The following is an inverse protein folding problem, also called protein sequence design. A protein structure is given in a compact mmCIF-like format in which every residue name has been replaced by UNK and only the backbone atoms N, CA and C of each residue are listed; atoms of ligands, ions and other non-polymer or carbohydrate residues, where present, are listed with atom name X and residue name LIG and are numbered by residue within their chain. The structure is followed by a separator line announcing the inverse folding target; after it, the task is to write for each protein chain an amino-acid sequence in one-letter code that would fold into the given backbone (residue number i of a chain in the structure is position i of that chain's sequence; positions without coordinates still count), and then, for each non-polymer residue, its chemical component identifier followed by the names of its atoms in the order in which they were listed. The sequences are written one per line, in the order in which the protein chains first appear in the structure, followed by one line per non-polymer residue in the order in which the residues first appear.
data_IF_553693942725
#
_entry.id   IF_553693942725
#
_cell.length_a   1.000
_cell.length_b   1.000
_cell.length_c   1.000
_cell.angle_alpha   90.00
_cell.angle_beta   90.00
_cell.angle_gamma   90.00
#
_symmetry.space_group_name_H-M   'P 1'
#
loop_
_entity.id
_entity.type
_entity.pdbx_description
1 polymer ?
#
# COMPACT_ATOMS: atom_id res chain seq x y z
N UNK A 1 3.77 -4.98 0.96
CA UNK A 1 4.74 -4.42 2.06
C UNK A 1 5.69 -4.71 1.60
N UNK A 2 6.85 -3.38 1.89
CA UNK A 2 8.54 -3.61 2.06
C UNK A 2 9.07 -2.60 2.35
N UNK A 3 10.11 -2.52 3.42
CA UNK A 3 10.49 -2.10 4.02
C UNK A 3 12.71 -1.42 3.37
N UNK A 4 12.56 -2.10 2.10
CA UNK A 4 13.50 -1.98 1.27
C UNK A 4 14.21 -0.49 1.48
N UNK A 5 13.62 1.01 1.66
CA UNK A 5 14.17 2.11 2.05
C UNK A 5 14.06 2.23 3.52
N UNK A 6 14.12 2.00 4.42
CA UNK A 6 14.20 1.81 5.85
C UNK A 6 12.74 2.39 6.19
N UNK A 7 11.86 2.51 5.42
CA UNK A 7 10.26 2.53 6.40
C UNK A 7 9.76 1.93 5.07
N UNK A 8 8.49 1.58 5.65
CA UNK A 8 7.33 0.68 5.35
C UNK A 8 6.71 1.35 4.10
N UNK A 9 6.42 0.81 2.85
CA UNK A 9 5.54 0.94 1.79
C UNK A 9 4.68 0.23 0.96
N UNK A 10 4.08 -0.07 0.70
CA UNK A 10 3.01 -0.42 -0.34
C UNK A 10 3.13 -0.72 -1.54
N UNK A 11 3.63 -1.71 -2.50
CA UNK A 11 4.16 -1.45 -3.45
C UNK A 11 2.77 -2.44 -4.15
N UNK A 12 2.85 -1.98 -5.37
CA UNK A 12 2.10 -2.88 -6.68
C UNK A 12 2.52 -2.92 -8.08
N UNK A 13 2.13 -4.28 -8.52
CA UNK A 13 2.77 -4.38 -9.51
C UNK A 13 1.94 -5.55 -10.33
N UNK A 14 1.57 -5.80 -11.87
CA UNK A 14 0.69 -6.23 -12.44
C UNK A 14 1.23 -7.01 -13.01
N UNK A 15 1.02 -8.21 -14.00
CA UNK A 15 1.21 -9.22 -14.74
C UNK A 15 -0.43 -9.54 -15.95
N UNK A 16 0.38 -9.12 -17.44
CA UNK A 16 -0.83 -9.82 -18.23
C UNK A 16 -0.55 -11.48 -18.56
N UNK A 17 0.50 -11.97 -18.04
CA UNK A 17 0.30 -13.52 -18.69
C UNK A 17 0.84 -14.60 -17.40
N UNK A 18 -0.58 -14.39 -16.37
CA UNK A 18 -0.62 -15.12 -15.90
C UNK A 18 0.31 -15.18 -14.69
N UNK A 19 1.40 -14.07 -14.36
CA UNK A 19 2.23 -14.32 -13.35
C UNK A 19 3.61 -14.61 -13.52
N UNK A 20 3.76 -14.77 -15.21
CA UNK A 20 5.25 -15.20 -15.49
C UNK A 20 6.49 -13.59 -15.54
N UNK A 21 5.50 -13.27 -15.88
CA UNK A 21 6.50 -11.90 -15.79
C UNK A 21 5.39 -10.59 -15.14
N UNK A 22 6.00 -9.75 -14.89
CA UNK A 22 5.80 -8.22 -13.93
C UNK A 22 6.10 -7.47 -14.41
N UNK A 23 5.53 -6.29 -14.41
CA UNK A 23 5.46 -4.97 -14.36
C UNK A 23 6.59 -4.49 -13.69
N UNK A 24 7.58 -3.20 -13.85
CA UNK A 24 8.08 -2.48 -12.43
C UNK A 24 6.96 -1.82 -11.18
N UNK A 25 7.82 -1.99 -10.42
CA UNK A 25 6.74 -1.84 -9.06
C UNK A 25 6.88 -0.40 -9.11
N UNK A 26 4.98 0.17 -8.46
CA UNK A 26 4.55 1.37 -8.18
C UNK A 26 4.29 1.35 -7.01
N UNK A 27 5.44 2.38 -6.03
CA UNK A 27 4.77 3.13 -4.62
C UNK A 27 3.45 3.30 -4.11
N UNK A 28 2.52 3.25 -3.98
CA UNK A 28 1.01 3.23 -3.55
C UNK A 28 1.29 4.35 -2.51
N UNK A 29 1.92 4.34 -1.32
CA UNK A 29 2.13 4.67 -0.19
C UNK A 29 2.59 6.39 -0.57
N UNK A 30 1.30 7.13 0.41
CA UNK A 30 1.95 8.13 0.45
C UNK A 30 1.90 9.08 1.89
N UNK A 31 3.15 10.53 1.41
CA UNK A 31 2.50 11.13 3.08
C UNK A 31 1.06 11.62 3.23
N UNK A 32 0.87 11.64 4.47
CA UNK A 32 -0.51 12.41 4.93
C UNK A 32 -0.33 13.35 5.92
N UNK A 33 -0.93 14.05 5.55
CA UNK A 33 -0.31 15.60 7.13
C UNK A 33 -1.65 15.10 8.14
N UNK A 34 -1.15 14.79 9.62
CA UNK A 34 -1.88 14.83 10.48
C UNK A 34 -1.49 13.70 11.11
N UNK A 35 -0.79 12.77 10.12
CA UNK A 35 -0.50 11.36 11.01
C UNK A 35 0.85 11.52 11.50
N UNK A 36 1.13 10.75 12.89
CA UNK A 36 2.29 10.85 13.79
C UNK A 36 3.18 9.55 12.99
N UNK A 37 2.53 8.70 12.35
CA UNK A 37 3.18 7.55 11.48
C UNK A 37 3.61 7.28 10.38
N UNK A 38 3.27 8.52 9.57
CA UNK A 38 3.19 8.69 8.31
C UNK A 38 4.95 9.77 7.84
N UNK A 39 5.99 9.41 7.26
CA UNK A 39 6.52 10.11 6.86
C UNK A 39 6.93 10.04 5.67
N UNK A 40 7.35 11.54 5.11
CA UNK A 40 7.96 11.66 3.48
C UNK A 40 8.35 10.41 2.78
N UNK A 41 8.81 9.31 3.82
CA UNK A 41 9.52 8.28 2.99
C UNK A 41 8.64 7.07 3.40
N UNK A 42 7.74 7.10 3.88
CA UNK A 42 6.98 5.80 4.12
C UNK A 42 6.46 5.47 5.40
N UNK A 43 5.91 4.62 6.02
CA UNK A 43 5.29 4.01 7.19
C UNK A 43 6.18 3.55 8.03
N UNK A 44 6.30 4.27 9.58
CA UNK A 44 7.57 4.13 10.54
C UNK A 44 7.01 2.72 11.22
N UNK A 45 5.71 1.86 10.92
CA UNK A 45 5.51 0.46 11.42
C UNK A 45 4.17 0.09 10.44
N UNK A 46 4.62 -1.35 10.07
CA UNK A 46 4.18 -2.19 9.54
C UNK A 46 2.65 -3.05 9.82
N UNK A 47 1.54 -1.93 9.95
CA UNK A 47 0.52 -2.61 10.44
C UNK A 47 -0.68 -3.60 9.97
N UNK A 48 -0.11 -4.88 10.71
CA UNK A 48 -0.91 -5.84 10.41
C UNK A 48 -0.85 -6.10 9.00
N UNK A 49 0.26 -5.87 7.57
CA UNK A 49 0.24 -6.31 6.42
C UNK A 49 -0.80 -6.69 5.77
N UNK A 50 -2.21 -6.30 6.08
CA UNK A 50 -3.08 -6.82 5.53
C UNK A 50 -3.88 -5.62 4.63
N UNK A 51 -4.05 -6.37 3.49
CA UNK A 51 -4.29 -5.41 2.26
C UNK A 51 -5.47 -6.36 1.21
N UNK A 52 -6.54 -5.86 0.61
CA UNK A 52 -7.17 -6.20 -0.18
C UNK A 52 -7.37 -5.58 -1.94
N UNK A 53 -7.10 -6.28 -2.92
CA UNK A 53 -7.40 -5.86 -4.18
C UNK A 53 -9.03 -6.26 -4.94
N UNK A 54 -9.41 -5.33 -5.62
CA UNK A 54 -10.55 -5.56 -6.66
C UNK A 54 -10.28 -4.98 -7.49
N UNK A 55 -10.94 -5.36 -8.44
CA UNK A 55 -11.14 -4.98 -10.19
C UNK A 55 -12.81 -4.82 -10.50
N UNK A 56 -12.96 -3.30 -10.51
CA UNK A 56 -14.46 -2.84 -11.21
C UNK A 56 -14.71 -3.58 -12.29
N UNK A 57 -16.29 -3.06 -12.55
CA UNK A 57 -16.91 -3.57 -13.96
C UNK A 57 -16.29 -2.60 -15.10
N UNK A 58 -15.63 -1.54 -14.03
CA UNK A 58 -14.78 -0.50 -15.44
C UNK A 58 -13.60 -0.82 -15.81
N UNK A 59 -13.03 -1.86 -15.43
CA UNK A 59 -11.78 -2.15 -15.27
C UNK A 59 -10.90 -1.60 -14.35
N UNK A 60 -11.26 -0.88 -13.49
CA UNK A 60 -10.16 0.14 -12.55
C UNK A 60 -9.78 -0.98 -11.43
N UNK A 61 -8.49 -1.54 -10.55
CA UNK A 61 -7.90 -1.70 -9.56
C UNK A 61 -8.27 -1.14 -8.54
N UNK A 62 -9.00 -1.75 -7.40
CA UNK A 62 -8.90 -1.20 -6.38
C UNK A 62 -8.04 -1.71 -4.99
N UNK A 63 -7.12 -0.72 -4.29
CA UNK A 63 -6.52 -1.39 -3.36
C UNK A 63 -6.58 -0.76 -2.26
N UNK A 64 -6.68 -1.61 -0.81
CA UNK A 64 -6.90 -0.78 0.48
C UNK A 64 -6.11 -2.00 1.03
N UNK A 65 -5.40 -0.92 1.76
CA UNK A 65 -4.53 -1.49 3.06
C UNK A 65 -4.49 -0.52 4.68
N UNK A 66 -3.78 -1.46 5.30
CA UNK A 66 -4.25 -0.98 6.69
C UNK A 66 -2.61 -0.18 7.47
N UNK A 67 -3.00 1.12 8.00
CA UNK A 67 -1.32 1.65 8.51
C UNK A 67 -2.02 2.35 9.69
N UNK A 68 -0.70 2.44 10.65
CA UNK A 68 -1.08 2.78 12.37
C UNK A 68 0.41 2.86 12.73
N UNK A 69 0.33 3.84 13.67
CA UNK A 69 1.34 4.05 14.64
C UNK A 69 1.90 2.40 15.02
N UNK A 70 1.45 1.67 15.74
CA UNK A 70 1.71 0.46 16.48
C UNK A 70 0.65 -0.20 16.79
N UNK A 71 1.30 -1.65 16.81
CA UNK A 71 0.21 -2.82 17.51
C UNK A 71 -0.66 -2.23 18.16
N UNK A 72 -0.13 -1.52 19.29
CA UNK A 72 -1.52 -1.29 20.53
C UNK A 72 -2.18 0.44 20.16
N UNK A 73 -2.19 0.34 18.46
CA UNK A 73 -3.18 2.01 18.82
C UNK A 73 -3.81 1.43 17.52
N UNK A 74 -4.95 2.74 17.46
CA UNK A 74 -5.74 2.75 16.44
C UNK A 74 -5.17 3.04 15.41
N UNK A 75 -5.29 1.68 14.06
CA UNK A 75 -5.22 2.48 12.44
C UNK A 75 -5.96 2.82 12.14
N UNK A 76 -5.57 3.49 10.45
CA UNK A 76 -6.55 3.59 9.35
C UNK A 76 -6.38 3.04 8.11
N UNK A 77 -7.64 3.07 7.67
CA UNK A 77 -8.08 2.46 5.93
C UNK A 77 -7.22 3.26 5.07
N UNK A 78 -6.14 2.93 4.12
CA UNK A 78 -6.26 3.88 3.14
C UNK A 78 -6.55 2.66 1.79
N UNK A 79 -6.82 3.94 1.11
CA UNK A 79 -7.44 3.38 -0.30
C UNK A 79 -6.68 4.39 -1.62
N UNK A 80 -6.55 3.55 -2.68
CA UNK A 80 -6.31 3.70 -3.63
C UNK A 80 -7.06 3.53 -5.04
N UNK A 81 -7.55 3.87 -6.16
CA UNK A 81 -7.21 3.12 -7.39
C UNK A 81 -6.82 3.91 -8.27
N UNK A 82 -6.71 2.87 -9.57
CA UNK A 82 -6.05 3.27 -11.21
C UNK A 82 -6.28 2.23 -12.17
N UNK A 83 -5.45 2.18 -13.11
CA UNK A 83 -5.96 1.27 -14.61
C UNK A 83 -4.38 0.77 -14.82
#
# INVERSE_FOLDING_TARGET
MDARGGLWNTYYRSSTDGGAKWSAEVDLSTYVEGFDYIQPAGFGFPFGDYFELDIDGDGNTHAVWGEGRNYDTPGSIWYTKGK
#
